data_IF_755152057141
#
_entry.id   IF_755152057141
#
_cell.length_a   1.000
_cell.length_b   1.000
_cell.length_c   1.000
_cell.angle_alpha   90.00
_cell.angle_beta   90.00
_cell.angle_gamma   90.00
#
_symmetry.space_group_name_H-M   'P 1'
#
loop_
_entity.id
_entity.type
_entity.pdbx_description
1 polymer ?
#
# COMPACT_ATOMS: atom_id res chain seq x y z
N UNK A 1 -0.85 -9.17 -14.20
CA UNK A 1 -1.10 -8.06 -13.83
C UNK A 1 -0.30 -7.57 -12.99
N UNK A 2 0.23 -6.07 -12.61
CA UNK A 2 1.76 -5.84 -12.17
C UNK A 2 1.06 -5.72 -10.26
N UNK A 3 1.78 -5.84 -9.52
CA UNK A 3 1.27 -5.64 -8.19
C UNK A 3 2.98 -5.32 -7.09
N UNK A 4 2.80 -4.13 -6.79
CA UNK A 4 4.70 -3.61 -6.35
C UNK A 4 3.59 -3.17 -4.80
N UNK A 5 4.46 -3.84 -3.13
CA UNK A 5 4.16 -3.86 -2.42
C UNK A 5 5.22 -4.11 -1.42
N UNK A 6 5.11 -3.61 -0.24
CA UNK A 6 5.52 -3.49 1.06
C UNK A 6 5.69 -3.55 2.77
N UNK A 7 6.21 -3.84 3.37
CA UNK A 7 5.51 -4.23 4.36
C UNK A 7 7.10 -3.43 5.45
N UNK A 8 6.13 -2.72 6.36
CA UNK A 8 6.95 -2.21 7.40
C UNK A 8 6.63 -2.92 8.40
N UNK A 9 7.54 -3.77 9.27
CA UNK A 9 7.25 -4.77 10.73
C UNK A 9 7.29 -3.68 11.78
N UNK A 10 7.61 -2.98 12.08
CA UNK A 10 7.93 -1.40 13.13
C UNK A 10 6.27 -0.44 13.34
N UNK A 11 5.82 -0.60 11.82
CA UNK A 11 4.88 0.12 12.37
C UNK A 11 3.42 -0.70 11.84
N UNK A 12 4.02 -1.56 11.22
CA UNK A 12 2.92 -2.55 10.93
C UNK A 12 1.99 -2.00 9.77
N UNK A 13 2.26 -1.57 8.93
CA UNK A 13 1.89 -1.33 7.79
C UNK A 13 2.01 -1.75 6.74
N UNK A 14 0.82 -2.14 5.60
CA UNK A 14 1.57 -2.67 4.32
C UNK A 14 0.61 -1.86 3.37
N UNK A 15 1.87 -1.80 2.45
CA UNK A 15 1.07 -0.93 1.23
C UNK A 15 1.44 -1.80 0.10
N UNK A 16 0.22 -1.01 -0.78
CA UNK A 16 -0.02 -2.36 -2.51
C UNK A 16 -0.48 -1.33 -3.45
N UNK A 17 0.38 -1.14 -4.30
CA UNK A 17 -0.15 -0.66 -5.87
C UNK A 17 0.03 -1.41 -6.63
N UNK A 18 -1.36 -1.19 -7.37
CA UNK A 18 -1.64 -2.13 -8.36
C UNK A 18 -0.90 -1.07 -9.95
N UNK A 19 -1.20 -2.28 -11.24
CA UNK A 19 -0.20 -1.79 -12.22
C UNK A 19 -1.03 -0.14 -12.70
N UNK A 20 -1.93 0.29 -12.14
CA UNK A 20 -2.38 1.33 -13.24
C UNK A 20 -2.51 2.54 -11.78
N UNK A 21 -1.45 2.74 -10.63
CA UNK A 21 -1.07 3.53 -9.76
C UNK A 21 -0.43 4.47 -10.63
N UNK A 22 -1.04 5.72 -10.31
CA UNK A 22 -0.39 7.09 -10.87
C UNK A 22 -0.19 7.81 -9.90
N UNK A 23 0.82 8.67 -8.84
CA UNK A 23 1.61 9.15 -7.98
C UNK A 23 1.08 10.39 -8.06
N UNK A 24 1.04 11.25 -9.43
CA UNK A 24 0.74 12.48 -9.47
C UNK A 24 -0.98 12.61 -9.81
N UNK A 25 -1.76 11.46 -9.98
CA UNK A 25 -3.20 11.87 -10.20
C UNK A 25 -3.89 10.91 -9.19
N UNK A 26 -3.34 10.12 -7.87
CA UNK A 26 -4.38 9.33 -7.17
C UNK A 26 -4.12 10.25 -5.97
N UNK A 27 -5.48 10.18 -5.00
CA UNK A 27 -6.32 10.37 -4.25
C UNK A 27 -6.22 9.41 -3.35
N UNK A 28 -5.80 10.30 -2.01
CA UNK A 28 -5.84 8.88 -1.05
C UNK A 28 -7.13 9.37 -0.12
N UNK A 29 -7.73 8.69 0.34
CA UNK A 29 -9.40 8.68 1.26
C UNK A 29 -8.97 7.36 2.19
N UNK A 30 -8.95 8.47 3.38
CA UNK A 30 -9.23 7.55 4.81
C UNK A 30 -10.27 6.89 4.93
N UNK A 31 -9.86 5.17 5.37
CA UNK A 31 -10.76 3.97 5.34
C UNK A 31 -10.64 3.62 7.32
N UNK A 32 -11.27 3.35 8.07
CA UNK A 32 -10.93 2.16 9.36
C UNK A 32 -10.02 1.38 9.41
N UNK A 33 -9.79 1.35 8.34
CA UNK A 33 -8.67 0.21 7.82
C UNK A 33 -7.41 0.79 7.48
N UNK A 34 -7.32 1.72 6.72
CA UNK A 34 -5.68 2.51 6.31
C UNK A 34 -6.51 3.69 5.29
N UNK A 35 -5.76 3.69 4.32
CA UNK A 35 -6.03 4.95 3.08
C UNK A 35 -6.08 3.68 1.65
N UNK A 36 -7.15 4.00 0.99
CA UNK A 36 -7.28 3.61 -0.38
C UNK A 36 -6.75 4.90 -1.29
N UNK A 37 -6.11 4.38 -2.53
CA UNK A 37 -6.14 5.63 -3.75
C UNK A 37 -7.07 5.25 -4.58
N UNK A 38 -6.93 6.33 -5.07
CA UNK A 38 -8.15 6.06 -5.96
C UNK A 38 -7.62 7.03 -7.48
N UNK A 39 -8.04 6.36 -8.76
CA UNK A 39 -8.02 7.47 -9.38
C UNK A 39 -9.05 8.15 -9.75
N UNK A 40 -9.26 9.60 -9.58
CA UNK A 40 -10.09 10.15 -9.98
C UNK A 40 -10.97 10.55 -10.67
N UNK A 41 -10.48 10.37 -12.24
CA UNK A 41 -10.99 9.89 -13.41
C UNK A 41 -11.92 8.44 -13.44
N UNK A 42 -11.55 7.22 -12.93
CA UNK A 42 -12.23 6.55 -13.28
C UNK A 42 -13.02 6.03 -11.73
N UNK A 43 -12.52 6.40 -10.31
CA UNK A 43 -13.06 6.28 -9.47
C UNK A 43 -12.51 4.28 -8.92
N UNK A 44 -11.65 3.96 -9.83
CA UNK A 44 -10.73 2.85 -9.57
C UNK A 44 -10.17 3.16 -8.29
N UNK A 45 -9.85 1.78 -7.42
CA UNK A 45 -9.15 1.58 -6.37
C UNK A 45 -7.50 1.03 -6.84
N UNK A 46 -6.91 1.96 -6.75
CA UNK A 46 -5.34 2.16 -7.42
C UNK A 46 -4.64 1.68 -6.28
N UNK A 47 -4.42 1.81 -5.54
CA UNK A 47 -3.38 2.05 -4.29
C UNK A 47 -3.98 1.19 -2.77
N UNK A 48 -3.72 0.49 -1.64
CA UNK A 48 -4.21 0.22 -0.40
C UNK A 48 -2.81 0.79 1.18
N UNK A 49 -2.93 1.03 1.40
CA UNK A 49 -2.48 1.15 2.96
C UNK A 49 -2.95 0.53 3.57
N UNK A 50 -2.53 -0.54 4.62
CA UNK A 50 -3.37 -1.26 5.81
C UNK A 50 -2.42 -0.88 6.86
N UNK A 51 -3.35 -0.57 8.24
CA UNK A 51 -2.88 0.00 9.43
C UNK A 51 -3.09 -1.23 10.36
N UNK A 52 -2.34 -1.36 11.20
CA UNK A 52 -2.15 -2.76 11.93
C UNK A 52 -2.69 -4.02 10.84
N UNK A 53 -1.39 -4.06 10.41
CA UNK A 53 -1.59 -4.97 8.92
C UNK A 53 -1.72 -6.64 9.41
N UNK A 54 -0.81 -6.65 10.59
CA UNK A 54 -0.62 -7.98 10.84
C UNK A 54 -2.13 -8.87 11.13
N UNK A 55 -2.75 -8.01 12.00
CA UNK A 55 -4.56 -8.44 12.33
C UNK A 55 -5.23 -8.09 11.48
N UNK A 56 -4.75 -8.09 10.18
CA UNK A 56 -6.37 -8.33 8.69
C UNK A 56 -5.89 -8.78 7.66
N UNK A 57 -4.19 -9.15 7.58
CA UNK A 57 -3.49 -9.99 6.62
C UNK A 57 -2.62 -11.06 6.61
N UNK A 58 -2.77 -12.60 6.44
CA UNK A 58 -1.99 -13.56 6.53
C UNK A 58 -0.37 -13.07 6.62
N UNK A 59 -0.02 -14.20 8.04
CA UNK A 59 1.23 -13.61 8.10
C UNK A 59 2.35 -14.37 6.97
N UNK A 60 1.68 -15.38 5.96
CA UNK A 60 2.32 -15.63 5.14
C UNK A 60 2.51 -14.73 3.49
N UNK A 61 1.66 -14.33 3.57
CA UNK A 61 1.57 -12.63 2.62
C UNK A 61 2.44 -11.76 2.97
N UNK A 62 2.35 -11.03 4.53
CA UNK A 62 2.75 -10.00 4.52
C UNK A 62 4.60 -10.88 4.86
N UNK A 63 4.85 -12.06 5.03
CA UNK A 63 6.68 -12.29 4.36
C UNK A 63 6.76 -12.22 3.29
N UNK A 64 5.92 -12.11 2.56
CA UNK A 64 6.55 -11.96 0.79
C UNK A 64 6.21 -10.62 0.46
N UNK A 65 6.07 -9.68 1.11
CA UNK A 65 6.30 -8.29 1.07
C UNK A 65 7.60 -7.64 1.11
N UNK A 66 8.73 -7.08 0.73
CA UNK A 66 9.87 -6.72 0.88
C UNK A 66 9.83 -5.82 2.13
N UNK A 67 10.50 -4.86 3.02
CA UNK A 67 10.45 -3.88 3.59
C UNK A 67 10.32 -2.83 2.82
N UNK A 68 9.92 -1.44 3.06
CA UNK A 68 10.19 -0.09 2.64
C UNK A 68 11.85 0.27 1.84
N UNK A 69 11.18 0.88 1.06
CA UNK A 69 12.74 1.24 0.65
C UNK A 69 13.23 2.66 1.05
N UNK A 70 14.37 2.26 2.10
CA UNK A 70 14.77 3.77 2.57
C UNK A 70 15.74 4.05 1.25
N UNK A 71 15.44 5.32 0.97
CA UNK A 71 16.45 6.43 0.68
C UNK A 71 17.41 6.95 1.36
N UNK A 72 18.61 6.46 1.30
CA UNK A 72 19.90 6.96 2.57
C UNK A 72 20.15 8.47 1.26
N UNK A 73 19.96 9.86 1.85
CA UNK A 73 20.37 11.18 1.15
C UNK A 73 21.87 10.92 1.43
N UNK A 74 22.53 10.73 0.18
CA UNK A 74 23.98 10.48 0.98
C UNK A 74 24.28 12.04 0.94
#
# INVERSE_FOLDING_TARGET
MRIDGHYDTEADIAWVRFENYDPHTAVAEETDAGLRELDPSTGEIVGLELWEASSKLPADFLCMLPPPQVEIAA
#
